data_IF_319811698098
#
_entry.id   IF_319811698098
#
_cell.length_a   1.000
_cell.length_b   1.000
_cell.length_c   1.000
_cell.angle_alpha   90.00
_cell.angle_beta   90.00
_cell.angle_gamma   90.00
#
_symmetry.space_group_name_H-M   'P 1'
#
loop_
_entity.id
_entity.type
_entity.pdbx_description
1 polymer ?
#
# COMPACT_ATOMS: atom_id res chain seq x y z
N UNK A 1 -1.28 -2.63 12.23
CA UNK A 1 -1.44 -3.42 10.79
C UNK A 1 -2.88 -2.88 10.21
N UNK A 2 -3.92 -3.17 11.23
CA UNK A 2 -5.95 -3.35 10.67
C UNK A 2 -5.81 -2.02 11.12
N UNK A 3 -5.35 -0.65 11.49
CA UNK A 3 -5.79 1.01 11.62
C UNK A 3 -5.49 1.06 10.04
N UNK A 4 -4.63 0.87 8.96
CA UNK A 4 -4.41 1.59 7.75
C UNK A 4 -5.56 1.71 6.94
N UNK A 5 -5.70 0.14 7.02
CA UNK A 5 -6.76 -0.11 5.75
C UNK A 5 -8.37 0.61 6.34
N UNK A 6 -8.61 0.36 7.38
CA UNK A 6 -9.39 1.12 8.52
C UNK A 6 -9.68 2.28 8.06
N UNK A 7 -8.53 3.40 8.72
CA UNK A 7 -8.79 4.23 8.45
C UNK A 7 -8.95 5.10 6.83
N UNK A 8 -8.19 4.48 6.14
CA UNK A 8 -8.57 4.62 4.24
C UNK A 8 -9.79 3.90 3.96
N UNK A 9 -10.59 3.35 4.43
CA UNK A 9 -12.40 3.00 3.98
C UNK A 9 -13.29 3.60 4.68
N UNK A 10 -13.15 3.86 6.07
CA UNK A 10 -13.55 4.68 6.68
C UNK A 10 -13.34 6.10 7.11
N UNK A 11 -13.25 7.38 6.31
CA UNK A 11 -12.86 8.16 6.19
C UNK A 11 -13.85 9.40 7.14
N UNK A 12 -14.76 8.55 8.30
CA UNK A 12 -15.64 9.90 8.86
C UNK A 12 -15.15 10.44 9.74
N UNK A 13 -14.15 9.73 10.15
CA UNK A 13 -12.87 10.35 11.28
C UNK A 13 -12.09 11.94 10.09
N UNK A 14 -12.04 12.70 10.78
CA UNK A 14 -11.26 13.51 10.13
C UNK A 14 -9.96 13.64 9.87
N UNK A 15 -9.84 13.08 11.08
CA UNK A 15 -7.99 12.35 11.11
C UNK A 15 -7.58 11.41 10.13
N UNK A 16 -8.28 10.62 9.75
CA UNK A 16 -7.97 9.85 9.06
C UNK A 16 -6.53 10.17 7.78
N UNK A 17 -6.09 10.79 7.19
CA UNK A 17 -5.34 11.26 6.61
C UNK A 17 -3.85 11.32 7.36
N UNK A 18 -3.78 12.22 8.12
CA UNK A 18 -2.79 12.15 9.20
C UNK A 18 -2.37 10.81 9.62
N UNK A 19 -3.07 9.91 10.10
CA UNK A 19 -3.61 8.60 10.94
C UNK A 19 -3.04 7.35 9.85
N UNK A 20 -3.32 7.96 8.35
CA UNK A 20 -2.76 6.87 7.35
C UNK A 20 -1.12 7.14 6.56
N UNK A 21 -0.73 8.79 6.99
CA UNK A 21 0.52 9.04 6.89
C UNK A 21 1.49 8.28 7.95
N UNK A 22 0.92 8.43 9.12
CA UNK A 22 1.67 8.39 10.45
C UNK A 22 2.21 6.68 10.55
N UNK A 23 1.06 5.54 9.68
CA UNK A 23 1.27 4.25 9.77
C UNK A 23 2.10 3.71 8.71
N UNK A 24 1.86 4.57 7.61
CA UNK A 24 3.03 3.76 6.25
C UNK A 24 4.42 4.64 6.73
N UNK A 25 4.29 5.95 7.75
CA UNK A 25 6.26 6.34 8.14
C UNK A 25 6.70 5.21 9.43
N UNK A 26 5.72 4.84 10.21
CA UNK A 26 6.15 3.47 10.90
C UNK A 26 6.67 2.32 10.37
N UNK A 27 6.23 1.84 9.32
CA UNK A 27 6.27 1.03 8.64
C UNK A 27 7.63 1.34 7.26
N UNK A 28 7.95 2.40 7.18
CA UNK A 28 9.20 2.91 6.73
C UNK A 28 10.39 2.63 7.48
N UNK A 29 10.06 2.91 8.86
CA UNK A 29 11.02 2.62 10.06
C UNK A 29 11.43 0.99 9.72
N UNK A 30 10.52 0.33 10.10
CA UNK A 30 10.50 -1.07 10.18
C UNK A 30 10.59 -1.65 8.77
N UNK A 31 10.80 -1.24 7.60
CA UNK A 31 11.11 -1.76 6.35
C UNK A 31 13.07 -1.93 6.31
N UNK A 32 13.42 -1.06 7.23
CA UNK A 32 14.98 -1.17 7.43
C UNK A 32 15.40 -2.78 8.46
N UNK A 33 14.56 -3.31 8.53
CA UNK A 33 14.74 -4.31 9.80
C UNK A 33 14.25 -5.68 9.03
N UNK A 34 12.91 -5.85 8.62
CA UNK A 34 11.70 -6.71 8.19
C UNK A 34 11.33 -6.18 6.56
N UNK A 35 11.77 -7.21 5.92
CA UNK A 35 12.00 -7.59 4.41
C UNK A 35 10.51 -7.50 3.89
N UNK A 36 9.62 -7.82 5.11
CA UNK A 36 7.78 -8.17 4.42
C UNK A 36 7.27 -6.84 4.21
N UNK A 37 7.95 -5.67 5.22
CA UNK A 37 7.26 -4.46 4.71
C UNK A 37 7.22 -3.87 3.20
N UNK A 38 7.98 -4.70 1.90
CA UNK A 38 8.28 -3.90 0.90
C UNK A 38 6.90 -4.93 0.02
N UNK A 39 5.86 -5.69 0.75
CA UNK A 39 4.84 -5.90 0.22
C UNK A 39 3.73 -5.10 0.60
N UNK A 40 3.82 -4.76 2.15
CA UNK A 40 2.77 -3.79 2.93
C UNK A 40 2.81 -2.83 3.00
N UNK A 41 3.57 -1.88 2.08
CA UNK A 41 3.84 -0.34 1.72
C UNK A 41 2.89 -0.51 0.68
N UNK A 42 3.33 -0.72 -0.68
CA UNK A 42 2.53 -1.29 -2.11
C UNK A 42 1.29 -1.87 -1.71
N UNK A 43 0.98 -2.56 -1.21
CA UNK A 43 -0.38 -2.95 -0.27
C UNK A 43 -1.43 -2.45 0.04
N UNK A 44 -1.01 -0.91 0.99
CA UNK A 44 -2.23 -0.37 2.13
C UNK A 44 -1.96 0.43 0.38
N UNK A 45 -1.48 1.12 0.07
CA UNK A 45 -1.40 2.21 -1.54
C UNK A 45 -2.59 1.54 -2.04
N UNK A 46 -2.00 0.21 -2.57
CA UNK A 46 -3.59 -0.37 -3.51
C UNK A 46 -4.96 -0.08 -2.99
N UNK A 47 -5.38 -0.56 -1.49
CA UNK A 47 -6.13 -0.23 -0.75
C UNK A 47 -6.96 1.49 -0.77
N UNK A 48 -5.87 2.35 -0.84
CA UNK A 48 -6.05 3.43 -0.46
C UNK A 48 -6.45 4.23 -2.08
N UNK A 49 -6.13 3.65 -3.33
CA UNK A 49 -6.51 4.29 -4.29
C UNK A 49 -7.92 3.85 -4.78
N UNK A 50 -7.77 2.35 -4.54
CA UNK A 50 -9.44 1.68 -4.69
C UNK A 50 -10.51 2.12 -3.99
N UNK A 51 -10.15 2.61 -3.16
CA UNK A 51 -10.88 3.13 -1.98
C UNK A 51 -11.46 4.55 -2.57
N UNK A 52 -10.36 5.38 -3.17
CA UNK A 52 -10.53 7.03 -3.93
C UNK A 52 -9.77 7.27 -2.52
N UNK A 53 -9.74 6.53 -1.75
CA UNK A 53 -8.64 7.72 -0.68
C UNK A 53 -7.53 8.75 -1.03
N UNK A 54 -6.63 8.11 -2.29
CA UNK A 54 -5.38 9.22 -2.77
C UNK A 54 -5.79 8.43 -3.87
N UNK A 55 -5.13 9.87 -4.89
CA UNK A 55 -5.09 9.03 -6.62
C UNK A 55 -3.64 8.22 -6.40
N UNK A 56 -4.08 7.45 -7.61
CA UNK A 56 -2.55 6.78 -8.16
C UNK A 56 -1.35 7.27 -8.35
N UNK A 57 -1.62 8.69 -8.96
CA UNK A 57 -0.15 9.52 -9.13
C UNK A 57 0.57 10.16 -7.72
N UNK A 58 -0.55 10.33 -6.43
CA UNK A 58 -0.18 10.25 -5.43
C UNK A 58 0.45 9.12 -4.31
N UNK A 59 0.00 7.96 -4.82
CA UNK A 59 0.62 6.82 -4.37
C UNK A 59 1.50 6.62 -4.98
N UNK A 60 2.23 6.87 -5.60
CA UNK A 60 3.18 6.63 -7.06
C UNK A 60 4.42 6.83 -6.45
N UNK A 61 4.24 8.45 -6.01
CA UNK A 61 4.79 9.81 -5.69
C UNK A 61 5.30 9.63 -4.19
N UNK A 62 4.09 8.87 -3.46
CA UNK A 62 4.14 8.23 -1.61
C UNK A 62 5.58 7.15 -2.13
N UNK A 63 5.28 6.11 -3.02
CA UNK A 63 6.02 4.93 -2.87
C UNK A 63 7.61 5.14 -3.51
N UNK A 64 7.89 6.20 -3.91
CA UNK A 64 8.93 6.01 -4.47
C UNK A 64 9.63 7.00 -3.72
N UNK A 65 9.05 7.77 -2.90
CA UNK A 65 10.38 8.99 -1.40
C UNK A 65 10.72 7.41 -0.68
N UNK A 66 9.60 6.22 -0.56
CA UNK A 66 10.28 5.28 0.06
C UNK A 66 11.41 4.36 -0.38
N UNK A 67 11.07 4.40 -1.35
CA UNK A 67 12.36 3.81 -2.09
C UNK A 67 14.10 4.49 -2.39
N UNK A 68 13.61 5.72 -2.17
CA UNK A 68 15.02 6.40 -1.94
C UNK A 68 15.49 6.63 -0.70
N UNK A 69 14.76 6.54 0.10
CA UNK A 69 15.01 6.53 1.58
C UNK A 69 15.26 5.51 2.45
N UNK A 70 15.04 4.06 1.80
CA UNK A 70 15.93 2.79 1.89
C UNK A 70 16.71 2.38 1.14
N UNK A 71 17.70 2.12 1.34
CA UNK A 71 18.21 1.04 -0.07
C UNK A 71 18.21 0.01 -0.23
N UNK A 72 16.90 -0.41 -0.47
CA UNK A 72 15.46 -1.56 -0.25
C UNK A 72 16.09 -2.33 -1.35
N UNK A 73 16.73 -3.70 -1.20
CA UNK A 73 17.00 -4.48 -2.50
C UNK A 73 16.09 -4.59 -2.81
N UNK A 74 15.27 -5.13 -4.05
CA UNK A 74 14.56 -5.66 -4.58
C UNK A 74 13.64 -7.19 -3.86
N UNK A 75 12.56 -6.97 -3.51
CA UNK A 75 11.95 -8.20 -2.49
C UNK A 75 12.75 -9.13 -2.64
N UNK A 76 13.21 -10.24 -1.63
CA UNK A 76 13.24 -11.68 -1.71
C UNK A 76 12.17 -12.16 -0.76
N UNK A 77 11.59 -13.07 -1.37
CA UNK A 77 10.68 -14.11 -0.40
C UNK A 77 9.06 -14.00 -1.08
N UNK A 78 8.43 -13.77 -0.59
CA UNK A 78 6.78 -13.71 -0.50
C UNK A 78 6.08 -12.77 0.39
N UNK A 79 4.95 -12.06 0.57
CA UNK A 79 4.72 -11.62 1.41
C UNK A 79 3.19 -12.39 2.18
N UNK A 80 3.16 -13.97 1.34
CA UNK A 80 2.19 -14.66 1.71
C UNK A 80 1.82 -14.92 3.24
N UNK A 81 0.39 -14.79 3.75
CA UNK A 81 0.15 -15.17 5.02
C UNK A 81 -0.02 -13.71 5.43
N UNK A 82 0.37 -12.48 5.31
CA UNK A 82 0.21 -11.27 6.07
C UNK A 82 -1.07 -10.47 5.06
N UNK A 83 -2.07 -10.48 5.76
CA UNK A 83 -3.19 -9.94 5.85
C UNK A 83 -3.09 -8.78 6.07
N UNK A 84 -3.34 -7.60 4.61
CA UNK A 84 -3.80 -6.57 5.02
C UNK A 84 -5.21 -6.01 5.02
N UNK A 85 -6.18 -6.55 4.25
CA UNK A 85 -7.42 -6.37 4.31
C UNK A 85 -8.27 -6.96 5.23
N UNK A 86 -8.26 -7.03 5.92
CA UNK A 86 -9.44 -8.17 6.95
C UNK A 86 -10.59 -7.76 6.55
N UNK A 87 -11.19 -7.36 5.91
CA UNK A 87 -12.95 -7.18 5.77
C UNK A 87 -13.10 -7.92 3.77
N UNK A 88 -11.99 -7.73 3.10
CA UNK A 88 -11.64 -8.86 2.19
C UNK A 88 -11.32 -10.51 2.40
N UNK A 89 -10.70 -10.58 3.29
CA UNK A 89 -9.82 -11.31 4.12
C UNK A 89 -11.20 -12.74 4.13
N UNK A 90 -12.42 -12.29 4.54
CA UNK A 90 -13.47 -12.76 5.13
C UNK A 90 -14.22 -13.57 3.99
N UNK A 91 -13.78 -12.65 2.46
CA UNK A 91 -14.49 -13.11 1.54
C UNK A 91 -13.41 -13.98 0.52
N UNK A 92 -12.60 -13.19 0.57
CA UNK A 92 -11.29 -14.38 -0.39
C UNK A 92 -9.61 -13.81 0.40
N UNK A 93 -9.66 -14.87 1.28
CA UNK A 93 -8.26 -14.82 2.14
C UNK A 93 -7.27 -14.83 0.83
N UNK A 94 -6.82 -14.71 0.02
CA UNK A 94 -5.28 -14.52 -0.84
C UNK A 94 -5.87 -13.16 -1.56
N UNK A 95 -6.90 -12.82 -2.03
CA UNK A 95 -7.06 -11.47 -2.55
C UNK A 95 -6.36 -10.43 -1.50
N UNK A 96 -6.59 -10.51 -0.22
CA UNK A 96 -6.27 -9.77 0.86
C UNK A 96 -5.26 -9.77 1.40
N UNK A 97 -4.08 -10.78 1.04
CA UNK A 97 -2.40 -10.82 1.24
C UNK A 97 -1.66 -9.29 0.92
N UNK A 98 -0.93 -9.29 1.56
CA UNK A 98 -0.02 -7.97 1.17
C UNK A 98 0.90 -8.63 -0.10
N UNK A 99 1.53 -9.41 -0.32
CA UNK A 99 1.73 -9.42 -1.60
C UNK A 99 0.90 -9.36 -3.24
N UNK A 100 -0.20 -9.88 -2.93
CA UNK A 100 -1.07 -10.05 -3.70
C UNK A 100 -1.81 -8.53 -4.03
N UNK A 101 -2.35 -7.79 -2.73
CA UNK A 101 -2.47 -6.53 -3.29
C UNK A 101 -1.13 -5.36 -3.41
N UNK A 102 -0.02 -5.87 -3.38
CA UNK A 102 1.24 -4.74 -3.68
C UNK A 102 1.31 -5.27 -5.23
N UNK A 103 0.90 -6.79 -5.85
CA UNK A 103 0.99 -6.88 -7.20
C UNK A 103 -0.39 -5.98 -8.05
N UNK A 104 -1.13 -5.71 -7.64
CA UNK A 104 -2.31 -4.98 -7.77
C UNK A 104 -2.24 -3.56 -7.86
N UNK A 105 -1.32 -3.24 -6.56
CA UNK A 105 -0.48 -1.75 -6.97
C UNK A 105 0.54 -1.34 -8.11
N UNK A 106 1.35 -2.38 -8.51
CA UNK A 106 2.28 -2.27 -9.82
C UNK A 106 1.16 -2.42 -10.71
N UNK A 107 0.03 -2.73 -10.94
CA UNK A 107 -0.93 -3.21 -12.28
C UNK A 107 -1.94 -1.88 -12.17
N UNK A 108 -2.04 -1.24 -10.79
CA UNK A 108 -2.52 0.12 -11.32
C UNK A 108 -1.43 1.25 -11.56
N UNK A 109 -0.21 1.09 -11.12
CA UNK A 109 0.49 2.22 -11.67
C UNK A 109 1.44 2.42 -12.94
N UNK A 110 1.40 1.09 -13.60
CA UNK A 110 1.06 1.11 -14.97
C UNK A 110 0.42 1.70 -15.66
N UNK A 111 -1.20 0.94 -15.30
CA UNK A 111 -1.95 1.48 -15.89
C UNK A 111 -2.11 3.43 -15.80
N UNK A 112 -1.62 3.79 -14.61
CA UNK A 112 -2.02 5.34 -14.83
C UNK A 112 -0.97 5.73 -15.77
N UNK A 113 0.55 5.15 -15.70
CA UNK A 113 1.57 5.60 -16.49
C UNK A 113 1.26 6.13 -18.07
N UNK A 114 0.34 4.62 -18.35
CA UNK A 114 -0.05 4.87 -20.00
C UNK A 114 -1.39 5.78 -19.98
N UNK A 115 -2.26 6.17 -18.93
CA UNK A 115 -3.20 7.08 -19.53
C UNK A 115 -2.65 8.31 -19.23
N UNK A 116 -1.71 9.04 -18.28
CA UNK A 116 -1.12 9.90 -18.12
C UNK A 116 -0.53 10.63 -19.16
N UNK A 117 -0.25 9.83 -20.28
CA UNK A 117 0.76 10.10 -21.46
C UNK A 117 -0.13 10.37 -22.60
N UNK A 118 -1.37 10.45 -22.79
CA UNK A 118 -2.76 10.70 -23.84
C UNK A 118 -3.03 11.69 -23.57
N UNK A 119 -2.96 13.21 -22.67
CA UNK A 119 -3.59 14.23 -23.10
C UNK A 119 -2.40 15.31 -23.13
#
# INVERSE_FOLDING_TARGET
>A
MYVAPAVVKNRKDPEWRPYFFLCLYHYKILGRCFDIVQWIIPGLLAIAVQHGAISSSEANSIKEQFREDQKMHRPEGSGAGFVLDMDLAVRDWSAAQADTLAAEFEDLSLFNEFTANIV
#
